data_IF_887902715261
#
_entry.id   IF_887902715261
#
_cell.length_a   1.000
_cell.length_b   1.000
_cell.length_c   1.000
_cell.angle_alpha   90.00
_cell.angle_beta   90.00
_cell.angle_gamma   90.00
#
_symmetry.space_group_name_H-M   'P 1'
#
loop_
_entity.id
_entity.type
_entity.pdbx_description
1 polymer ?
#
# COMPACT_ATOMS: atom_id res chain seq x y z
N UNK A 1 -0.21 -19.10 -7.28
CA UNK A 1 1.05 -17.81 -6.90
C UNK A 1 1.62 -17.50 -5.67
N UNK A 2 2.88 -17.42 -5.82
CA UNK A 2 3.51 -17.19 -4.41
C UNK A 2 3.66 -15.65 -4.38
N UNK A 3 3.05 -15.37 -2.83
CA UNK A 3 3.36 -13.88 -2.04
C UNK A 3 4.87 -13.84 -1.28
N UNK A 4 5.12 -13.08 -1.35
CA UNK A 4 6.04 -12.59 -0.09
C UNK A 4 5.80 -11.60 0.55
N UNK A 5 5.80 -12.17 2.26
CA UNK A 5 5.58 -11.93 3.27
C UNK A 5 6.64 -10.87 4.20
N UNK A 6 5.86 -9.49 4.43
CA UNK A 6 6.70 -8.63 5.06
C UNK A 6 6.01 -8.24 6.04
N UNK A 7 6.65 -9.04 7.32
CA UNK A 7 6.12 -8.31 8.59
C UNK A 7 7.11 -7.61 9.85
N UNK A 8 6.42 -7.10 11.12
CA UNK A 8 7.16 -6.79 12.05
C UNK A 8 8.08 -5.20 11.54
N UNK A 9 7.55 -4.50 10.78
CA UNK A 9 8.10 -2.74 10.18
C UNK A 9 6.95 -2.33 10.17
N UNK A 10 7.17 -0.57 10.52
CA UNK A 10 6.14 -0.01 10.53
C UNK A 10 6.02 1.13 9.22
N UNK A 11 5.14 1.52 9.07
CA UNK A 11 4.47 2.27 7.95
C UNK A 11 5.04 3.49 7.79
N UNK A 12 5.92 3.91 7.19
CA UNK A 12 6.36 5.32 6.79
C UNK A 12 5.59 6.48 6.30
N UNK A 13 5.18 6.07 5.02
CA UNK A 13 4.38 7.46 4.57
C UNK A 13 3.27 6.86 3.91
N UNK A 14 1.76 7.05 3.93
CA UNK A 14 0.93 7.02 2.85
C UNK A 14 0.44 8.11 1.57
N UNK A 15 0.46 7.72 0.90
CA UNK A 15 -0.09 8.58 -0.51
C UNK A 15 -1.42 7.88 -1.27
N UNK A 16 -2.43 8.96 -1.66
CA UNK A 16 -3.58 8.17 -2.40
C UNK A 16 -3.01 8.95 -3.62
N UNK A 17 -3.72 8.35 -4.63
CA UNK A 17 -3.45 8.25 -6.18
C UNK A 17 -5.30 7.52 -6.54
N UNK A 18 -5.84 8.35 -8.05
CA UNK A 18 -6.36 7.64 -8.58
C UNK A 18 -6.42 7.78 -9.99
N UNK A 19 -6.89 6.67 -10.44
CA UNK A 19 -6.68 5.67 -12.05
C UNK A 19 -7.87 5.82 -12.13
N UNK A 20 -8.39 5.60 -13.90
CA UNK A 20 -10.01 5.25 -14.30
C UNK A 20 -10.01 3.97 -13.33
N UNK A 21 -11.40 4.20 -12.67
CA UNK A 21 -11.68 3.13 -12.06
C UNK A 21 -11.50 2.46 -11.05
N UNK A 22 -10.36 3.30 -10.43
CA UNK A 22 -9.79 2.92 -9.33
C UNK A 22 -8.82 3.89 -8.43
N UNK A 23 -9.04 3.45 -7.12
CA UNK A 23 -8.83 3.86 -6.05
C UNK A 23 -7.51 3.38 -5.48
N UNK A 24 -6.54 4.17 -5.48
CA UNK A 24 -4.95 3.72 -5.09
C UNK A 24 -4.10 4.07 -3.96
N UNK A 25 -4.19 3.48 -3.09
CA UNK A 25 -3.19 3.73 -1.89
C UNK A 25 -1.78 3.49 -1.63
N UNK A 26 -0.83 4.12 -1.86
CA UNK A 26 0.30 3.97 -1.88
C UNK A 26 1.31 4.16 -0.59
N UNK A 27 2.04 3.24 0.19
CA UNK A 27 2.90 3.52 1.33
C UNK A 27 4.04 2.78 1.25
N UNK A 28 4.85 3.21 2.31
CA UNK A 28 6.22 3.06 2.11
C UNK A 28 6.14 2.01 3.81
N UNK A 29 6.60 1.06 3.71
CA UNK A 29 7.42 0.23 5.23
C UNK A 29 8.87 0.48 5.15
N UNK A 30 9.06 0.69 6.79
CA UNK A 30 10.26 0.48 7.24
C UNK A 30 11.30 -0.22 6.68
N UNK A 31 12.64 -0.23 6.34
CA UNK A 31 13.84 -1.06 5.65
C UNK A 31 13.08 -1.98 4.09
N UNK A 32 12.00 -1.20 3.43
CA UNK A 32 12.01 -2.11 2.44
C UNK A 32 11.97 -1.01 1.69
N UNK A 33 12.66 -0.93 0.34
CA UNK A 33 12.88 -0.05 -0.59
C UNK A 33 11.79 0.36 -1.60
N UNK A 34 10.68 -0.45 -1.94
CA UNK A 34 10.10 -0.73 -2.83
C UNK A 34 8.73 0.02 -1.89
N UNK A 35 8.09 1.16 -2.51
CA UNK A 35 6.53 1.25 -2.67
C UNK A 35 5.62 0.19 -2.46
N UNK A 36 4.67 0.27 -1.53
CA UNK A 36 3.74 -0.77 -1.82
C UNK A 36 2.07 -0.16 -2.06
N UNK A 37 1.46 -0.94 -3.07
CA UNK A 37 0.46 0.14 -3.82
C UNK A 37 -1.02 -1.09 -3.59
N UNK A 38 -2.01 -0.31 -2.95
CA UNK A 38 -3.16 -1.61 -2.78
C UNK A 38 -3.98 -0.95 -3.71
N UNK A 39 -4.70 -1.84 -4.72
CA UNK A 39 -5.84 -1.41 -5.73
C UNK A 39 -7.48 -1.65 -5.13
N UNK A 40 -8.15 -0.41 -5.49
CA UNK A 40 -9.40 -1.00 -5.18
C UNK A 40 -10.27 -0.31 -6.45
N UNK A 41 -11.26 -1.03 -6.28
CA UNK A 41 -12.54 -0.89 -7.88
C UNK A 41 -13.95 -1.15 -7.26
N UNK A 42 -14.41 -1.10 -7.75
CA UNK A 42 -16.16 -1.25 -7.99
C UNK A 42 -16.61 -0.35 -6.83
N UNK A 43 -17.98 -0.28 -6.93
CA UNK A 43 -19.01 0.56 -6.07
C UNK A 43 -18.42 1.05 -4.89
N UNK A 44 -17.47 0.54 -4.09
CA UNK A 44 -17.25 0.88 -2.55
C UNK A 44 -16.08 1.16 -2.34
N UNK A 45 -15.06 1.15 -3.66
CA UNK A 45 -13.64 1.56 -4.11
C UNK A 45 -13.14 3.12 -3.10
N UNK A 46 -14.03 3.92 -3.35
CA UNK A 46 -13.38 5.61 -2.65
C UNK A 46 -14.07 5.46 -0.77
N UNK A 47 -14.63 4.33 -0.73
CA UNK A 47 -15.10 4.59 1.12
C UNK A 47 -13.83 3.07 1.71
N UNK A 48 -13.66 1.91 0.94
CA UNK A 48 -12.61 1.62 1.39
C UNK A 48 -11.24 1.64 0.98
N UNK A 49 -11.02 2.64 0.38
CA UNK A 49 -9.88 3.31 -0.13
C UNK A 49 -9.41 4.28 1.15
N UNK A 50 -10.67 4.91 1.67
CA UNK A 50 -10.75 6.20 2.55
C UNK A 50 -10.19 5.01 3.73
N UNK A 51 -11.19 4.23 4.20
CA UNK A 51 -11.01 3.34 5.64
C UNK A 51 -9.43 3.19 5.50
N UNK A 52 -8.96 2.05 4.73
CA UNK A 52 -7.34 2.02 4.53
C UNK A 52 -6.34 2.85 5.01
N UNK A 53 -6.92 4.08 4.03
CA UNK A 53 -5.38 5.26 4.14
C UNK A 53 -5.47 5.30 5.88
N UNK A 54 -6.79 5.78 6.56
CA UNK A 54 -6.93 6.10 7.75
C UNK A 54 -6.52 5.23 8.59
N UNK A 55 -5.95 3.90 8.54
CA UNK A 55 -5.89 3.09 9.34
C UNK A 55 -4.12 2.71 8.89
N UNK A 56 -3.82 2.45 7.84
CA UNK A 56 -2.26 3.29 7.82
C UNK A 56 -1.70 4.48 8.18
N UNK A 57 -2.35 5.62 8.10
CA UNK A 57 -2.00 7.39 8.91
C UNK A 57 -1.98 6.80 10.68
N UNK A 58 -2.92 6.10 10.89
CA UNK A 58 -2.64 5.69 12.05
C UNK A 58 -1.95 4.67 12.88
N UNK A 59 -1.80 3.69 11.96
CA UNK A 59 -0.62 2.68 12.11
C UNK A 59 0.74 3.51 12.48
N UNK A 60 0.85 4.28 11.07
CA UNK A 60 2.33 5.03 10.90
C UNK A 60 2.61 5.67 12.32
N UNK A 61 1.36 6.82 13.09
CA UNK A 61 1.36 7.92 13.84
C UNK A 61 1.59 6.91 14.80
N UNK A 62 1.20 5.92 15.65
CA UNK A 62 1.26 5.30 16.55
C UNK A 62 2.82 3.81 16.66
N UNK A 63 2.96 4.04 15.63
CA UNK A 63 4.47 2.76 15.35
C UNK A 63 4.11 1.65 15.50
N UNK A 64 2.65 1.23 15.01
CA UNK A 64 2.15 -0.30 14.97
C UNK A 64 3.07 -0.54 13.40
N UNK A 65 2.99 -2.23 13.89
CA UNK A 65 3.80 -2.66 13.09
C UNK A 65 2.69 -3.48 11.70
N UNK A 66 3.37 -3.29 10.26
CA UNK A 66 2.36 -4.35 9.63
C UNK A 66 2.85 -5.56 9.03
N UNK A 67 1.92 -6.47 8.64
CA UNK A 67 2.42 -7.46 8.02
C UNK A 67 1.36 -7.60 6.32
N UNK A 68 2.57 -7.78 5.62
CA UNK A 68 1.64 -7.30 4.20
C UNK A 68 1.93 -8.51 3.49
N UNK A 69 1.33 -8.85 2.56
CA UNK A 69 0.99 -9.92 1.76
C UNK A 69 1.40 -9.45 0.31
N UNK A 70 2.10 -9.65 -0.92
CA UNK A 70 2.57 -9.04 -1.64
C UNK A 70 2.92 -10.00 -3.21
N UNK A 71 2.24 -9.91 -4.12
CA UNK A 71 2.68 -10.82 -5.32
C UNK A 71 4.23 -10.60 -5.37
N UNK A 72 4.82 -11.54 -5.64
CA UNK A 72 6.39 -11.78 -6.76
C UNK A 72 6.30 -10.92 -7.59
N UNK A 73 5.91 -10.51 -8.42
CA UNK A 73 5.29 -9.74 -9.60
C UNK A 73 5.32 -8.41 -9.11
N UNK A 74 6.49 -7.75 -8.85
CA UNK A 74 6.26 -5.89 -8.93
C UNK A 74 5.42 -5.42 -9.93
N UNK A 75 4.95 -4.20 -10.05
CA UNK A 75 4.05 -3.59 -10.93
C UNK A 75 4.76 -2.00 -11.25
N UNK A 76 5.17 -2.17 -12.18
CA UNK A 76 6.25 -0.97 -13.12
C UNK A 76 4.96 0.08 -13.55
N UNK A 77 4.99 0.91 -13.05
CA UNK A 77 3.72 1.90 -13.48
C UNK A 77 4.20 3.09 -13.55
N UNK A 78 3.77 3.81 -14.32
CA UNK A 78 3.93 5.21 -14.78
C UNK A 78 4.33 6.23 -13.47
N UNK A 79 3.44 6.02 -12.98
CA UNK A 79 3.09 7.30 -12.21
C UNK A 79 2.18 7.81 -11.22
N UNK A 80 1.95 7.95 -10.00
CA UNK A 80 0.82 8.82 -9.60
C UNK A 80 1.95 10.01 -9.46
N UNK A 81 1.38 11.24 -9.53
CA UNK A 81 2.12 12.29 -9.36
C UNK A 81 2.98 12.41 -8.15
N UNK A 82 4.04 13.36 -8.56
CA UNK A 82 4.98 13.34 -7.51
C UNK A 82 5.59 12.22 -6.81
N UNK A 83 5.56 10.86 -7.08
CA UNK A 83 6.09 9.44 -7.40
C UNK A 83 7.27 9.16 -8.77
N UNK A 84 7.96 8.91 -8.48
CA UNK A 84 9.18 8.45 -9.30
C UNK A 84 8.88 7.32 -10.08
N UNK A 85 8.86 7.00 -11.14
CA UNK A 85 8.57 5.64 -12.16
C UNK A 85 9.26 4.69 -11.32
N UNK A 86 8.76 3.96 -10.95
CA UNK A 86 9.63 2.59 -10.17
C UNK A 86 8.49 1.55 -10.14
N UNK A 87 9.22 0.44 -9.49
CA UNK A 87 8.62 -0.98 -9.13
C UNK A 87 7.58 -1.14 -8.23
N UNK A 88 6.87 -1.61 -7.90
CA UNK A 88 5.72 -1.51 -6.78
C UNK A 88 5.47 -2.40 -6.41
N UNK A 89 5.07 -3.01 -5.13
CA UNK A 89 4.58 -4.36 -4.67
C UNK A 89 3.61 -4.43 -4.41
N UNK A 90 2.76 -5.10 -5.43
CA UNK A 90 1.40 -4.66 -5.41
C UNK A 90 0.52 -5.91 -4.35
N UNK A 91 0.19 -5.46 -3.10
CA UNK A 91 -0.23 -5.62 -2.20
C UNK A 91 -1.54 -6.54 -2.31
N UNK A 92 -1.28 -7.66 -1.56
CA UNK A 92 -3.42 -8.73 -1.96
C UNK A 92 -3.46 -8.82 -0.32
N UNK A 93 -2.98 -8.75 0.40
CA UNK A 93 -3.08 -8.61 2.02
C UNK A 93 -2.55 -7.75 2.83
N UNK A 94 -3.12 -7.38 3.63
CA UNK A 94 -2.45 -6.46 5.26
C UNK A 94 -2.73 -6.29 5.96
N UNK A 95 -2.33 -6.77 7.05
CA UNK A 95 -2.74 -6.75 8.50
C UNK A 95 -2.10 -6.09 9.86
N UNK A 96 -2.30 -5.02 9.81
CA UNK A 96 -2.01 -3.99 11.07
C UNK A 96 -2.00 -4.60 12.20
N UNK A 97 -0.86 -4.75 13.23
CA UNK A 97 -0.53 -5.11 14.25
C UNK A 97 -0.24 -3.49 15.45
N UNK A 98 -1.20 -3.69 16.71
CA UNK A 98 -1.19 -2.83 17.49
C UNK A 98 0.15 -3.18 18.22
#
# INVERSE_FOLDING_TARGET
>A
MAHNEIEGNVIGEVWRAQETAKEITYFTVQRQTNWFRIEYTGDLMLARANYMAEKLKAAAQGGSSVEVGVDFDTLTVGEPPNLPLRTFNLVKYIQIRA
#
